data_IF_051103831535
#
_entry.id   IF_051103831535
#
_cell.length_a   1.000
_cell.length_b   1.000
_cell.length_c   1.000
_cell.angle_alpha   90.00
_cell.angle_beta   90.00
_cell.angle_gamma   90.00
#
_symmetry.space_group_name_H-M   'P 1'
#
loop_
_entity.id
_entity.type
_entity.pdbx_description
1 polymer ?
#
# COMPACT_ATOMS: atom_id res chain seq x y z
N UNK A 1 9.91 -63.41 -22.90
CA UNK A 1 11.17 -62.49 -22.96
C UNK A 1 10.56 -61.32 -23.36
N UNK A 2 9.84 -61.12 -21.75
CA UNK A 2 9.05 -59.86 -22.11
C UNK A 2 8.33 -58.65 -20.86
N UNK A 3 8.44 -59.45 -19.75
CA UNK A 3 7.47 -58.64 -18.56
C UNK A 3 8.31 -58.06 -17.81
N UNK A 4 9.81 -58.22 -17.98
CA UNK A 4 10.23 -57.47 -16.95
C UNK A 4 10.40 -55.72 -17.04
N UNK A 5 9.77 -55.51 -17.52
CA UNK A 5 9.26 -54.00 -18.47
C UNK A 5 8.57 -53.40 -17.14
N UNK A 6 7.44 -54.11 -16.67
CA UNK A 6 5.96 -53.34 -16.05
C UNK A 6 6.25 -53.15 -14.61
N UNK A 7 7.31 -53.33 -14.24
CA UNK A 7 8.35 -53.25 -12.31
C UNK A 7 8.77 -51.75 -11.97
N UNK A 8 8.64 -51.14 -13.34
CA UNK A 8 9.60 -49.94 -12.95
C UNK A 8 8.81 -48.47 -13.09
N UNK A 9 7.49 -48.41 -13.75
CA UNK A 9 6.60 -47.32 -13.34
C UNK A 9 5.60 -47.12 -12.39
N UNK A 10 6.16 -47.60 -11.27
CA UNK A 10 5.26 -47.14 -10.00
C UNK A 10 5.81 -46.93 -8.59
N UNK A 11 6.85 -45.62 -8.92
CA UNK A 11 7.58 -45.11 -7.91
C UNK A 11 8.10 -43.80 -7.81
N UNK A 12 7.23 -42.83 -8.13
CA UNK A 12 7.08 -41.63 -8.01
C UNK A 12 5.57 -41.03 -8.36
N UNK A 13 4.76 -40.49 -6.63
CA UNK A 13 4.85 -39.17 -6.78
C UNK A 13 5.05 -38.90 -4.87
N UNK A 14 6.51 -38.51 -4.25
CA UNK A 14 6.68 -38.95 -2.85
C UNK A 14 7.59 -37.78 -2.63
N UNK A 15 7.73 -36.75 -3.69
CA UNK A 15 8.79 -35.48 -3.70
C UNK A 15 7.91 -34.52 -4.17
N UNK A 16 6.84 -33.87 -3.65
CA UNK A 16 6.48 -32.50 -3.82
C UNK A 16 6.30 -31.97 -2.71
N UNK A 17 5.92 -32.14 -1.27
CA UNK A 17 5.81 -31.79 -0.30
C UNK A 17 6.93 -30.60 0.98
N UNK A 18 7.90 -30.26 0.03
CA UNK A 18 9.11 -29.46 1.13
C UNK A 18 9.85 -28.40 0.18
N UNK A 19 8.97 -26.98 -0.18
CA UNK A 19 9.52 -26.19 -0.23
C UNK A 19 8.61 -24.89 -0.24
N UNK A 20 7.82 -24.96 0.77
CA UNK A 20 7.14 -23.42 0.84
C UNK A 20 8.12 -22.39 1.60
N UNK A 21 8.38 -21.60 0.72
CA UNK A 21 9.36 -20.51 0.85
C UNK A 21 8.67 -19.49 2.13
N UNK A 22 9.61 -19.30 3.09
CA UNK A 22 9.87 -18.59 4.21
C UNK A 22 9.10 -17.75 3.77
N UNK A 23 7.64 -17.62 4.32
CA UNK A 23 7.17 -16.23 4.70
C UNK A 23 7.84 -15.37 5.12
N UNK A 24 8.12 -14.02 3.87
CA UNK A 24 9.18 -13.03 4.69
C UNK A 24 8.01 -12.63 5.22
N UNK A 25 8.42 -12.03 6.79
CA UNK A 25 7.66 -10.78 6.80
C UNK A 25 8.26 -9.49 5.88
N UNK A 26 7.11 -9.29 5.50
CA UNK A 26 7.64 -7.75 4.65
C UNK A 26 7.11 -6.59 5.74
N UNK A 27 9.21 -6.57 6.01
CA UNK A 27 9.10 -5.39 6.79
C UNK A 27 9.19 -4.36 5.73
N UNK A 28 8.40 -4.57 4.56
CA UNK A 28 8.14 -3.14 3.94
C UNK A 28 7.91 -1.51 4.43
N UNK A 29 8.48 -0.76 4.41
CA UNK A 29 7.76 0.52 4.15
C UNK A 29 6.92 0.92 3.70
N UNK A 30 5.59 1.36 4.13
CA UNK A 30 4.51 1.65 3.97
C UNK A 30 4.44 3.41 3.22
N UNK A 31 4.42 3.62 2.13
CA UNK A 31 4.30 4.58 1.12
C UNK A 31 3.14 5.10 1.50
N UNK A 32 3.11 6.17 2.38
CA UNK A 32 1.67 7.17 2.40
C UNK A 32 2.10 8.69 1.82
N UNK A 33 0.89 8.51 0.39
CA UNK A 33 0.47 10.04 -0.05
C UNK A 33 -0.24 11.03 0.55
N UNK A 34 0.49 11.84 0.93
CA UNK A 34 -0.81 13.18 2.11
C UNK A 34 -0.38 14.34 1.75
N UNK A 35 -1.49 15.08 1.55
CA UNK A 35 -1.74 16.41 1.43
C UNK A 35 -0.14 17.26 1.64
N UNK A 36 0.15 18.24 1.13
CA UNK A 36 1.36 18.89 1.40
C UNK A 36 1.08 19.75 3.07
N UNK A 37 -0.01 19.69 3.27
CA UNK A 37 -0.24 20.74 4.18
C UNK A 37 -0.24 20.01 5.96
N UNK A 38 -0.14 18.58 5.70
CA UNK A 38 0.23 17.50 6.45
C UNK A 38 1.20 16.90 7.01
N UNK A 39 2.57 17.99 6.45
CA UNK A 39 3.98 17.47 6.54
C UNK A 39 3.93 17.24 7.70
N UNK A 40 4.07 18.51 8.31
CA UNK A 40 4.34 18.45 9.41
C UNK A 40 3.85 17.49 10.98
N UNK A 41 3.04 17.48 10.67
CA UNK A 41 1.82 16.51 11.79
C UNK A 41 2.35 15.00 11.33
N UNK A 42 1.91 14.73 10.42
CA UNK A 42 2.66 13.28 10.13
C UNK A 42 3.78 13.21 9.79
N UNK A 43 4.84 14.05 9.92
CA UNK A 43 6.20 13.96 10.34
C UNK A 43 6.32 13.78 11.93
N UNK A 44 5.53 14.33 12.24
CA UNK A 44 5.90 14.41 13.96
C UNK A 44 5.58 13.10 14.64
N UNK A 45 3.98 12.44 14.55
CA UNK A 45 3.02 11.40 14.74
C UNK A 45 4.64 10.07 14.34
N UNK A 46 5.20 10.34 13.23
CA UNK A 46 5.80 9.42 12.60
C UNK A 46 7.13 8.94 13.94
N UNK A 47 7.64 10.28 13.95
CA UNK A 47 8.49 10.31 15.48
C UNK A 47 8.36 9.71 16.57
N UNK A 48 7.14 10.39 17.15
CA UNK A 48 6.18 10.36 18.53
C UNK A 48 6.16 8.51 18.83
N UNK A 49 5.76 7.91 17.13
CA UNK A 49 4.97 6.62 17.18
C UNK A 49 5.80 5.44 16.78
N UNK A 50 7.39 5.97 16.77
CA UNK A 50 8.35 5.42 16.44
C UNK A 50 8.27 4.28 15.25
N UNK A 51 7.78 5.18 14.39
CA UNK A 51 7.60 4.71 12.84
C UNK A 51 8.15 5.23 11.65
N UNK A 52 9.53 5.99 12.14
CA UNK A 52 10.97 6.30 11.71
C UNK A 52 11.30 5.12 10.90
N UNK A 53 11.38 5.28 9.36
CA UNK A 53 12.19 3.93 8.51
C UNK A 53 10.66 3.16 8.61
N UNK A 54 10.08 3.07 9.01
CA UNK A 54 8.56 2.05 8.38
C UNK A 54 7.76 2.38 7.33
N UNK A 55 7.77 4.23 7.25
CA UNK A 55 6.79 5.10 6.28
C UNK A 55 7.61 5.73 5.49
N UNK A 56 7.33 5.86 4.78
CA UNK A 56 7.90 6.75 3.43
C UNK A 56 6.57 7.52 2.99
N UNK A 57 7.11 8.94 3.01
CA UNK A 57 5.88 9.86 2.87
C UNK A 57 6.05 10.65 1.21
N UNK A 58 5.12 10.70 0.91
CA UNK A 58 4.99 11.77 -0.42
C UNK A 58 4.10 12.58 -0.20
N UNK A 59 4.84 13.72 -0.19
CA UNK A 59 3.97 15.16 0.12
C UNK A 59 3.67 15.78 -0.58
N UNK A 60 2.67 15.92 -1.55
CA UNK A 60 2.15 17.02 -2.47
C UNK A 60 0.72 17.61 -2.44
N UNK A 61 0.56 18.25 -3.82
CA UNK A 61 -1.25 18.67 -4.31
C UNK A 61 -1.80 17.56 -3.93
N UNK A 62 -3.00 17.44 -3.18
CA UNK A 62 -3.68 15.98 -3.31
C UNK A 62 -4.35 15.93 -4.92
N UNK A 63 -4.41 16.65 -5.68
CA UNK A 63 -4.75 16.65 -7.22
C UNK A 63 -3.55 15.67 -7.79
N UNK A 64 -2.54 16.33 -7.53
CA UNK A 64 -1.11 15.77 -7.99
C UNK A 64 -0.75 14.05 -7.97
N UNK A 65 -1.19 14.30 -6.45
CA UNK A 65 -1.31 12.78 -5.77
C UNK A 65 -1.67 11.65 -6.21
N UNK A 66 -3.43 11.90 -6.39
CA UNK A 66 -4.52 10.84 -6.44
C UNK A 66 -4.01 10.92 -8.36
N UNK A 67 -3.63 11.86 -9.08
CA UNK A 67 -3.34 11.04 -10.50
C UNK A 67 -2.50 10.69 -10.60
N UNK A 68 -1.20 10.62 -9.30
CA UNK A 68 0.13 9.40 -9.96
C UNK A 68 -0.14 8.19 -9.25
N UNK A 69 -1.55 8.10 -8.27
CA UNK A 69 -1.94 6.82 -8.14
C UNK A 69 -2.75 6.30 -9.45
N UNK A 70 -3.64 6.96 -9.63
CA UNK A 70 -3.96 6.57 -10.98
C UNK A 70 -3.35 6.16 -11.70
N UNK A 71 -1.62 6.99 -12.20
CA UNK A 71 -1.25 6.31 -12.95
C UNK A 71 -0.08 5.06 -12.24
N UNK A 72 -0.56 4.75 -11.54
CA UNK A 72 -0.18 3.08 -11.14
C UNK A 72 0.80 3.45 -9.88
N UNK A 73 1.72 4.65 -9.40
CA UNK A 73 2.22 5.41 -7.92
C UNK A 73 1.82 4.54 -7.30
N UNK A 74 2.72 3.46 -6.64
CA UNK A 74 2.35 2.46 -5.19
C UNK A 74 2.17 3.59 -4.51
N UNK A 75 1.12 3.31 -3.48
CA UNK A 75 1.03 3.99 -2.20
C UNK A 75 -0.02 3.04 -1.39
N UNK A 76 0.12 2.99 -0.53
CA UNK A 76 -0.40 2.34 0.90
C UNK A 76 -1.34 3.37 1.37
N UNK A 77 -1.24 4.42 1.61
CA UNK A 77 -1.66 4.90 2.39
C UNK A 77 -2.42 6.51 1.36
N UNK A 78 -3.97 6.94 1.49
CA UNK A 78 -3.56 8.20 0.64
C UNK A 78 -4.07 9.00 1.31
N UNK A 79 -4.43 10.24 1.84
CA UNK A 79 -4.65 11.22 2.70
C UNK A 79 -4.68 12.55 1.63
N UNK A 80 -5.92 13.04 1.68
CA UNK A 80 -6.36 14.17 0.83
C UNK A 80 -6.87 15.20 1.69
N UNK A 81 -6.21 16.38 0.99
CA UNK A 81 -6.77 17.65 2.22
C UNK A 81 -8.21 17.83 2.00
N UNK A 82 -8.50 17.35 0.51
CA UNK A 82 -10.54 17.44 0.25
C UNK A 82 -11.14 16.64 -0.20
N UNK A 83 -12.36 16.77 -0.15
CA UNK A 83 -13.37 15.23 -0.24
C UNK A 83 -13.17 14.92 -1.84
N UNK A 84 -12.89 16.37 -2.53
CA UNK A 84 -12.89 16.08 -4.27
C UNK A 84 -12.26 15.38 -4.76
N UNK A 85 -11.05 14.93 -4.56
CA UNK A 85 -9.97 14.35 -4.77
C UNK A 85 -10.20 12.54 -4.19
N UNK A 86 -10.60 12.84 -2.93
CA UNK A 86 -11.18 11.30 -2.83
C UNK A 86 -12.38 10.59 -3.13
N UNK A 87 -13.06 11.71 -3.79
CA UNK A 87 -14.46 11.17 -4.54
C UNK A 87 -13.42 11.01 -5.87
N UNK A 88 -12.76 11.49 -6.33
CA UNK A 88 -12.13 11.19 -7.92
C UNK A 88 -11.44 9.94 -7.88
N UNK A 89 -10.49 9.70 -6.57
CA UNK A 89 -9.44 8.36 -6.32
C UNK A 89 -11.23 6.85 -5.87
N UNK A 90 -12.19 7.45 -5.48
CA UNK A 90 -13.13 6.08 -5.03
C UNK A 90 -13.37 5.84 -6.30
N UNK A 91 -14.33 6.92 -7.01
CA UNK A 91 -14.93 6.64 -8.38
C UNK A 91 -14.32 5.93 -9.61
N UNK A 92 -12.76 6.16 -9.46
CA UNK A 92 -11.64 5.14 -10.59
C UNK A 92 -11.15 3.91 -9.58
N UNK A 93 -12.09 3.62 -8.12
CA UNK A 93 -11.38 2.81 -8.12
C UNK A 93 -10.24 2.52 -7.42
N UNK A 94 -9.90 3.63 -7.46
CA UNK A 94 -7.73 4.18 -7.07
C UNK A 94 -7.57 3.56 -5.03
N UNK A 95 -9.11 3.72 -4.65
CA UNK A 95 -9.21 3.35 -3.26
C UNK A 95 -10.16 2.49 -2.65
N UNK A 96 -9.88 1.24 -1.66
CA UNK A 96 -10.76 0.57 -1.25
C UNK A 96 -12.29 1.83 -0.29
N UNK A 97 -13.69 1.57 -0.90
CA UNK A 97 -14.32 3.00 -0.16
C UNK A 97 -14.96 2.35 1.55
N UNK A 98 -14.31 1.14 1.65
CA UNK A 98 -14.99 0.59 2.93
C UNK A 98 -13.54 1.49 4.05
N UNK A 99 -12.46 1.65 3.40
CA UNK A 99 -11.11 2.24 4.30
C UNK A 99 -11.20 3.63 4.18
N UNK A 100 -12.25 4.46 3.29
CA UNK A 100 -12.29 5.62 3.59
C UNK A 100 -13.11 6.54 4.83
N UNK A 101 -12.24 7.42 5.60
CA UNK A 101 -12.42 8.31 6.70
C UNK A 101 -12.17 9.57 6.60
N UNK A 102 -13.02 10.46 6.89
CA UNK A 102 -13.18 12.06 7.18
C UNK A 102 -12.59 12.13 8.87
N UNK A 103 -11.17 12.77 8.90
CA UNK A 103 -10.40 12.72 10.16
C UNK A 103 -10.09 13.73 10.76
N UNK A 104 -10.13 15.03 9.47
CA UNK A 104 -9.75 16.07 10.10
C UNK A 104 -10.73 17.11 9.39
N UNK A 105 -10.86 18.64 9.60
CA UNK A 105 -10.68 19.70 8.76
C UNK A 105 -10.33 20.60 9.66
N UNK A 106 -10.57 22.17 8.09
CA UNK A 106 -9.32 23.13 8.60
C UNK A 106 -10.31 24.43 7.97
N UNK A 107 -9.74 25.49 8.00
CA UNK A 107 -10.21 26.65 7.96
C UNK A 107 -9.96 27.68 6.65
N UNK A 108 -9.54 28.08 5.92
CA UNK A 108 -8.95 28.78 5.37
C UNK A 108 -9.19 30.81 5.95
N UNK A 109 -7.58 31.57 5.75
CA UNK A 109 -7.64 32.30 7.09
C UNK A 109 -6.46 33.17 5.99
N UNK A 110 -6.89 34.51 5.85
CA UNK A 110 -6.41 35.21 4.90
C UNK A 110 -5.43 36.32 6.25
N UNK A 111 -3.92 36.53 5.75
CA UNK A 111 -3.20 37.21 6.87
C UNK A 111 -2.79 38.40 6.49
N UNK A 112 -3.35 39.40 6.83
CA UNK A 112 -2.93 40.54 6.72
C UNK A 112 -1.29 40.79 6.67
#
# INVERSE_FOLDING_TARGET
>A
MTYRRVLIALLLPLLGLAAAPPARAQGGQATVFAAASLTDVLQQIARDAGLAGRVKFSFAASSTLARQIEQGAPADLFISADQAWMDYAQQRGLIDPATRRVMAGNRLALIE
#
